data_IF_789325294647
#
_entry.id   IF_789325294647
#
_cell.length_a   1.000
_cell.length_b   1.000
_cell.length_c   1.000
_cell.angle_alpha   90.00
_cell.angle_beta   90.00
_cell.angle_gamma   90.00
#
_symmetry.space_group_name_H-M   'P 1'
#
loop_
_entity.id
_entity.type
_entity.pdbx_description
1 polymer ?
#
# COMPACT_ATOMS: atom_id res chain seq x y z
N UNK A 1 11.48 9.71 -49.89
CA UNK A 1 11.90 11.01 -49.71
C UNK A 1 10.99 11.43 -48.84
N UNK A 2 10.88 12.08 -47.22
CA UNK A 2 9.94 12.24 -46.27
C UNK A 2 9.35 14.15 -46.98
N UNK A 3 8.25 13.85 -47.23
CA UNK A 3 7.70 14.78 -47.81
C UNK A 3 8.02 16.37 -47.13
N UNK A 4 8.04 17.49 -48.14
CA UNK A 4 8.87 18.58 -47.73
C UNK A 4 8.02 19.12 -46.58
N UNK A 5 8.65 19.81 -45.29
CA UNK A 5 8.29 20.54 -44.13
C UNK A 5 7.64 21.70 -44.77
N UNK A 6 5.97 21.49 -45.59
CA UNK A 6 5.60 22.80 -46.02
C UNK A 6 4.65 23.74 -44.72
N UNK A 7 4.93 25.47 -44.81
CA UNK A 7 4.48 26.02 -44.27
C UNK A 7 3.13 25.77 -43.95
N UNK A 8 2.06 25.42 -44.64
CA UNK A 8 0.62 25.02 -44.31
C UNK A 8 0.29 23.23 -43.75
N UNK A 9 1.67 22.62 -43.93
CA UNK A 9 1.54 21.36 -43.20
C UNK A 9 1.89 21.53 -41.78
N UNK A 10 2.77 22.77 -40.99
CA UNK A 10 2.86 23.54 -39.58
C UNK A 10 2.16 24.16 -39.23
N UNK A 11 0.73 24.56 -39.97
CA UNK A 11 -0.07 25.34 -39.49
C UNK A 11 -1.41 24.18 -38.96
N UNK A 12 -1.61 23.26 -40.12
CA UNK A 12 -2.33 22.05 -39.37
C UNK A 12 -1.66 21.43 -38.32
N UNK A 13 -0.57 20.97 -38.41
CA UNK A 13 0.20 20.00 -37.16
C UNK A 13 -0.49 20.93 -35.71
N UNK A 14 -0.31 22.39 -35.90
CA UNK A 14 0.00 23.25 -34.96
C UNK A 14 -1.70 23.53 -34.82
N UNK A 15 -3.06 23.66 -35.42
CA UNK A 15 -3.89 23.19 -35.00
C UNK A 15 -4.53 22.26 -34.33
N UNK A 16 -4.22 21.04 -34.95
CA UNK A 16 -4.11 19.62 -34.35
C UNK A 16 -3.85 19.32 -32.77
N UNK A 17 -2.58 19.98 -32.67
CA UNK A 17 -1.79 20.14 -31.34
C UNK A 17 -3.02 21.63 -30.42
N UNK A 18 -3.15 22.34 -30.69
CA UNK A 18 -3.91 23.08 -30.02
C UNK A 18 -5.59 22.93 -29.74
N UNK A 19 -6.00 22.11 -30.36
CA UNK A 19 -7.65 21.69 -30.36
C UNK A 19 -7.19 19.85 -29.22
N UNK A 20 -6.36 19.26 -29.41
CA UNK A 20 -6.23 18.48 -28.32
C UNK A 20 -5.84 18.74 -27.43
N UNK A 21 -5.05 19.52 -27.24
CA UNK A 21 -4.48 19.96 -25.60
C UNK A 21 -5.68 20.88 -25.25
N UNK A 22 -6.55 21.68 -25.87
CA UNK A 22 -7.62 22.19 -24.99
C UNK A 22 -8.93 21.33 -24.75
N UNK A 23 -9.13 20.09 -25.26
CA UNK A 23 -10.05 19.19 -25.23
C UNK A 23 -9.57 18.27 -24.27
N UNK A 24 -8.43 17.95 -24.05
CA UNK A 24 -7.92 17.36 -23.33
C UNK A 24 -7.21 17.61 -21.58
N UNK A 25 -6.81 19.36 -21.65
CA UNK A 25 -6.33 19.74 -20.92
C UNK A 25 -4.73 19.94 -20.75
N UNK A 26 -4.47 18.16 -20.46
CA UNK A 26 -2.70 17.49 -20.66
C UNK A 26 -2.34 17.03 -22.18
N UNK A 27 -1.61 17.40 -22.49
CA UNK A 27 -0.99 16.10 -23.82
C UNK A 27 0.29 16.00 -23.20
N UNK A 28 0.65 14.17 -23.44
CA UNK A 28 2.11 14.38 -23.13
C UNK A 28 2.68 14.65 -24.77
N UNK A 29 4.13 14.40 -24.96
CA UNK A 29 4.69 14.39 -26.00
C UNK A 29 4.76 13.23 -26.80
N UNK A 30 4.21 11.65 -26.23
CA UNK A 30 4.15 10.52 -26.76
C UNK A 30 2.62 10.74 -27.60
N UNK A 31 1.90 11.34 -26.55
CA UNK A 31 0.34 11.36 -27.01
C UNK A 31 0.20 12.00 -28.09
N UNK A 32 0.89 13.32 -28.39
CA UNK A 32 0.95 14.21 -29.28
C UNK A 32 1.61 13.45 -30.68
N UNK A 33 2.45 12.71 -30.46
CA UNK A 33 3.28 11.95 -31.31
C UNK A 33 2.22 11.32 -32.24
N UNK A 34 0.97 10.44 -31.35
CA UNK A 34 -0.03 9.29 -31.95
C UNK A 34 -0.83 9.83 -32.30
N UNK A 35 -1.63 11.21 -32.04
CA UNK A 35 -2.77 12.05 -32.85
C UNK A 35 -2.00 12.67 -33.87
N UNK A 36 -0.73 13.26 -33.90
CA UNK A 36 -0.57 14.18 -34.88
C UNK A 36 -0.33 13.14 -36.42
N UNK A 37 0.25 11.92 -35.78
CA UNK A 37 1.77 11.06 -36.76
C UNK A 37 2.95 11.81 -37.13
N UNK A 38 3.35 12.58 -36.40
CA UNK A 38 4.17 13.60 -36.78
C UNK A 38 5.58 13.09 -35.76
N UNK A 39 6.59 12.98 -36.22
CA UNK A 39 8.03 13.13 -35.86
C UNK A 39 8.25 13.64 -34.66
N UNK A 40 8.67 13.56 -33.42
CA UNK A 40 9.16 14.48 -32.37
C UNK A 40 9.67 15.92 -33.02
N UNK A 41 10.76 15.77 -34.02
CA UNK A 41 11.68 16.55 -34.42
C UNK A 41 10.22 17.93 -35.12
N UNK A 42 9.57 17.38 -35.69
CA UNK A 42 8.35 18.38 -36.41
C UNK A 42 7.55 19.30 -35.42
N UNK A 43 6.93 18.14 -34.10
CA UNK A 43 6.27 18.74 -32.77
C UNK A 43 7.27 19.26 -32.18
N UNK A 44 8.27 19.42 -31.76
CA UNK A 44 9.52 20.74 -31.25
C UNK A 44 9.33 21.92 -31.88
N UNK A 45 9.21 22.04 -33.52
CA UNK A 45 9.60 22.87 -33.68
C UNK A 45 7.79 23.92 -33.31
N UNK A 46 6.79 23.03 -34.27
CA UNK A 46 5.81 23.61 -33.65
C UNK A 46 4.98 24.25 -32.26
N UNK A 47 5.64 23.33 -31.51
CA UNK A 47 5.71 23.76 -29.63
C UNK A 47 6.58 25.35 -29.63
N UNK A 48 7.53 25.07 -30.28
CA UNK A 48 8.38 26.06 -30.38
C UNK A 48 7.73 27.51 -30.45
N UNK A 49 7.13 27.30 -31.54
CA UNK A 49 6.28 28.64 -32.72
C UNK A 49 5.18 28.71 -31.73
N UNK A 50 4.21 27.77 -30.93
CA UNK A 50 3.04 27.98 -30.21
C UNK A 50 3.46 28.81 -28.99
N UNK A 51 4.32 28.11 -28.38
CA UNK A 51 4.95 29.08 -27.20
C UNK A 51 5.57 30.41 -27.48
N UNK A 52 6.04 30.65 -27.94
CA UNK A 52 6.22 32.24 -28.90
C UNK A 52 4.92 32.65 -28.93
N UNK A 53 4.34 32.07 -28.97
CA UNK A 53 2.80 32.92 -29.32
C UNK A 53 1.76 32.89 -28.14
N UNK A 54 2.51 31.97 -26.89
CA UNK A 54 1.79 31.99 -26.02
C UNK A 54 0.36 31.40 -25.42
N UNK A 55 0.38 30.24 -26.96
CA UNK A 55 -0.65 29.26 -27.03
C UNK A 55 -0.94 28.49 -25.95
N UNK A 56 0.47 27.72 -25.86
CA UNK A 56 0.51 26.82 -24.94
C UNK A 56 1.61 27.08 -23.99
N UNK A 57 1.40 26.07 -22.70
CA UNK A 57 2.44 26.00 -21.84
C UNK A 57 2.91 24.70 -21.81
N UNK A 58 4.43 25.09 -22.04
CA UNK A 58 5.39 23.37 -21.98
C UNK A 58 5.89 23.62 -20.48
N UNK A 59 5.50 22.34 -19.79
CA UNK A 59 6.21 21.72 -18.81
C UNK A 59 7.14 20.81 -18.99
N UNK A 60 8.35 20.82 -18.36
CA UNK A 60 9.61 19.98 -18.99
C UNK A 60 9.28 18.31 -18.12
N UNK A 61 8.99 17.71 -18.91
CA UNK A 61 9.17 15.93 -18.64
C UNK A 61 7.20 15.69 -18.35
N UNK A 62 6.47 17.20 -18.05
CA UNK A 62 5.38 17.03 -17.00
C UNK A 62 4.26 17.02 -18.57
N UNK A 63 4.31 17.97 -19.43
CA UNK A 63 3.80 17.52 -20.69
C UNK A 63 3.24 19.48 -21.10
N UNK A 64 2.06 19.30 -22.36
CA UNK A 64 2.18 20.18 -22.75
C UNK A 64 0.61 20.61 -22.27
N UNK A 65 0.36 21.66 -21.57
CA UNK A 65 -1.05 22.36 -21.33
C UNK A 65 -1.69 23.79 -21.99
N UNK A 66 -2.64 23.75 -21.54
CA UNK A 66 -3.49 24.74 -22.19
C UNK A 66 -3.05 26.41 -22.15
N UNK A 67 -2.71 26.44 -20.62
CA UNK A 67 -1.89 27.81 -20.35
C UNK A 67 -0.91 27.07 -18.84
N UNK A 68 -0.42 28.15 -17.94
CA UNK A 68 0.46 28.20 -17.07
C UNK A 68 -0.63 27.31 -15.60
N UNK A 69 -1.80 28.24 -16.00
CA UNK A 69 -2.93 28.37 -14.87
C UNK A 69 -3.12 26.74 -14.69
N UNK A 70 -3.86 26.18 -15.68
CA UNK A 70 -4.17 24.72 -15.94
C UNK A 70 -2.47 24.02 -15.74
N UNK A 71 -1.62 24.18 -15.58
CA UNK A 71 -0.27 24.11 -15.20
C UNK A 71 -0.33 23.70 -13.50
N UNK A 72 -0.39 24.70 -13.33
CA UNK A 72 -0.34 25.05 -11.88
C UNK A 72 -1.71 23.86 -10.80
N UNK A 73 -2.97 23.86 -11.64
CA UNK A 73 -4.14 23.28 -11.19
C UNK A 73 -4.03 21.89 -11.51
N UNK A 74 -3.49 21.66 -12.39
CA UNK A 74 -3.24 19.87 -12.50
C UNK A 74 -1.94 19.74 -11.48
N UNK A 75 -0.88 20.72 -11.30
CA UNK A 75 -0.12 19.74 -10.40
C UNK A 75 -0.35 19.61 -8.64
N UNK A 76 -0.99 20.66 -8.59
CA UNK A 76 -2.01 21.36 -7.39
C UNK A 76 -3.43 19.80 -7.14
N UNK A 77 -3.63 19.70 -8.00
CA UNK A 77 -4.61 18.55 -7.57
C UNK A 77 -4.05 16.68 -7.20
N UNK A 78 -2.58 17.09 -8.08
CA UNK A 78 -2.02 15.78 -8.19
C UNK A 78 -1.21 15.86 -6.82
N UNK A 79 -0.44 16.77 -6.49
CA UNK A 79 0.41 16.94 -5.32
C UNK A 79 -0.85 16.34 -4.25
N UNK A 80 -2.33 17.25 -4.04
CA UNK A 80 -2.91 16.88 -3.27
C UNK A 80 -3.51 15.52 -3.17
N UNK A 81 -3.55 14.56 -4.01
CA UNK A 81 -3.72 13.10 -4.74
C UNK A 81 -2.93 12.39 -3.92
N UNK A 82 -1.92 12.92 -4.09
CA UNK A 82 -0.33 12.34 -3.11
C UNK A 82 -0.45 12.23 -1.86
N UNK A 83 -0.62 13.20 -1.14
CA UNK A 83 -0.39 13.65 -0.07
C UNK A 83 -1.85 12.33 0.48
N UNK A 84 -3.02 12.33 -0.12
CA UNK A 84 -3.89 12.17 0.63
C UNK A 84 -3.92 10.05 0.92
N UNK A 85 -2.95 9.85 -0.27
CA UNK A 85 -2.65 8.40 -1.07
C UNK A 85 -1.60 8.36 0.48
N UNK A 86 -0.85 9.15 0.50
CA UNK A 86 0.54 9.12 1.52
C UNK A 86 -0.28 8.65 3.41
N UNK A 87 -1.13 9.78 2.95
CA UNK A 87 -1.79 9.83 4.59
C UNK A 87 -2.79 8.34 4.79
N UNK A 88 -3.51 8.18 3.92
CA UNK A 88 -4.23 6.77 3.79
C UNK A 88 -3.41 5.63 3.89
N UNK A 89 -2.16 5.34 3.52
CA UNK A 89 -1.35 4.31 3.40
C UNK A 89 -0.68 4.15 5.11
N UNK A 90 -0.24 5.19 5.83
CA UNK A 90 -0.03 5.63 6.88
C UNK A 90 -1.03 4.95 7.99
N UNK A 91 -2.15 5.77 7.55
CA UNK A 91 -3.30 5.02 8.79
C UNK A 91 -3.42 3.85 8.40
N UNK A 92 -3.51 2.80 7.37
CA UNK A 92 -3.24 1.38 7.47
C UNK A 92 -1.94 0.85 7.84
N UNK A 93 -0.85 1.59 7.80
CA UNK A 93 0.50 0.83 8.68
C UNK A 93 0.23 0.80 10.05
N UNK A 94 -0.37 2.32 10.33
CA UNK A 94 -0.58 2.50 12.00
C UNK A 94 -1.73 1.88 12.59
N UNK A 95 -2.39 0.99 11.81
CA UNK A 95 -4.26 0.41 12.19
C UNK A 95 -3.31 -1.23 12.47
N UNK A 96 -2.03 -1.42 11.19
CA UNK A 96 -1.83 -2.60 11.46
C UNK A 96 -0.93 -3.19 12.73
N UNK A 97 0.13 -2.08 12.87
CA UNK A 97 0.87 -1.77 13.79
C UNK A 97 -0.07 -2.45 15.31
N UNK A 98 -1.09 -1.48 15.17
CA UNK A 98 -1.82 -1.50 16.83
C UNK A 98 -2.33 -3.34 16.55
N UNK A 99 -3.00 -3.80 15.49
CA UNK A 99 -3.84 -4.60 15.87
C UNK A 99 -2.65 -6.05 15.88
N UNK A 100 -1.12 -5.72 15.45
CA UNK A 100 0.34 -6.86 15.80
C UNK A 100 0.40 -6.75 17.27
N UNK A 101 0.35 -5.48 17.68
CA UNK A 101 0.65 -5.29 18.96
C UNK A 101 -0.70 -6.01 19.93
N UNK A 102 -1.73 -5.58 19.68
CA UNK A 102 -2.79 -6.31 20.51
C UNK A 102 -2.57 -7.85 20.35
N UNK A 103 -2.60 -8.53 19.29
CA UNK A 103 -1.99 -9.69 19.20
C UNK A 103 -1.28 -9.98 19.85
N UNK A 104 -0.19 -9.64 19.90
CA UNK A 104 0.97 -10.09 20.37
C UNK A 104 0.48 -10.32 22.46
N UNK A 105 -0.08 -8.91 22.78
CA UNK A 105 -0.75 -8.80 24.17
C UNK A 105 -1.31 -10.43 24.28
N UNK A 106 -2.19 -10.54 23.48
CA UNK A 106 -3.08 -11.20 23.50
C UNK A 106 -2.73 -13.06 23.30
N UNK A 107 -1.56 -12.78 22.63
CA UNK A 107 -0.82 -14.35 22.89
C UNK A 107 0.05 -14.42 24.02
N UNK A 108 0.94 -13.09 24.73
CA UNK A 108 1.48 -13.37 26.22
C UNK A 108 -0.08 -13.46 27.24
N UNK A 109 -0.57 -13.20 27.16
CA UNK A 109 -1.98 -13.13 28.27
C UNK A 109 -2.56 -14.85 27.81
N UNK A 110 -2.64 -15.20 26.74
CA UNK A 110 -2.86 -16.57 26.43
C UNK A 110 -1.60 -17.61 26.72
N UNK A 111 -0.51 -17.25 26.56
CA UNK A 111 0.47 -18.24 26.81
C UNK A 111 0.81 -18.23 28.53
N UNK A 112 0.62 -17.60 29.43
CA UNK A 112 0.62 -17.33 30.74
C UNK A 112 -0.72 -18.23 30.97
N UNK A 113 -1.89 -17.95 30.32
CA UNK A 113 -3.07 -19.31 31.05
C UNK A 113 -3.23 -20.74 30.45
N UNK A 114 -2.25 -20.84 29.42
CA UNK A 114 -2.01 -21.96 29.02
C UNK A 114 -0.69 -22.48 29.53
N UNK A 115 -0.22 -22.37 30.60
CA UNK A 115 0.54 -23.12 31.27
C UNK A 115 -0.35 -24.30 31.41
N UNK A 116 0.06 -25.67 31.06
CA UNK A 116 -0.17 -26.78 31.05
C UNK A 116 0.24 -27.40 32.30
N UNK A 117 -0.47 -27.70 33.11
CA UNK A 117 -0.67 -28.44 34.24
C UNK A 117 0.62 -29.32 34.19
N UNK A 118 1.36 -28.89 34.82
CA UNK A 118 2.97 -29.81 34.70
C UNK A 118 2.60 -30.81 36.29
N UNK A 119 2.33 -31.91 35.95
CA UNK A 119 2.06 -32.77 36.89
C UNK A 119 3.54 -32.92 37.91
N UNK A 120 4.07 -32.79 37.17
CA UNK A 120 6.00 -33.29 38.33
C UNK A 120 5.56 -31.96 38.92
N UNK A 121 5.74 -30.64 39.13
CA UNK A 121 5.59 -29.57 39.99
C UNK A 121 4.30 -29.74 40.97
N UNK A 122 3.45 -30.67 40.90
CA UNK A 122 3.02 -30.95 42.00
C UNK A 122 3.29 -32.06 43.08
N UNK A 123 3.74 -31.01 44.33
CA UNK A 123 4.81 -31.21 44.71
C UNK A 123 3.69 -31.23 45.95
N UNK A 124 3.01 -32.36 46.25
CA UNK A 124 2.11 -32.60 47.17
C UNK A 124 3.49 -33.18 48.52
N UNK A 125 3.31 -32.23 49.78
CA UNK A 125 4.20 -31.75 50.82
C UNK A 125 4.86 -33.82 51.33
N UNK A 126 5.72 -34.09 50.81
CA UNK A 126 6.70 -35.89 51.70
C UNK A 126 5.37 -36.57 52.38
N UNK A 127 5.66 -35.45 53.57
CA UNK A 127 4.77 -35.49 54.90
C UNK A 127 3.37 -36.27 54.16
N UNK A 128 2.66 -35.28 53.49
CA UNK A 128 0.90 -35.37 52.81
C UNK A 128 1.01 -36.85 52.36
N UNK A 129 2.09 -36.81 51.28
CA UNK A 129 1.62 -37.71 50.60
C UNK A 129 2.58 -39.26 50.78
N UNK A 130 3.04 -39.39 51.72
CA UNK A 130 3.40 -40.69 52.53
C UNK A 130 2.31 -40.68 53.97
N UNK A 131 0.91 -40.07 54.08
CA UNK A 131 0.03 -40.18 54.73
C UNK A 131 -0.98 -41.26 54.73
N UNK A 132 -1.38 -41.93 55.85
CA UNK A 132 -2.19 -42.93 55.25
C UNK A 132 -3.58 -43.27 54.56
N UNK A 133 -3.78 -42.14 54.36
CA UNK A 133 -4.86 -41.24 53.93
C UNK A 133 -4.84 -41.55 52.60
N UNK A 134 -3.57 -40.30 52.38
CA UNK A 134 -3.47 -40.20 51.09
C UNK A 134 -3.00 -41.57 50.51
N UNK A 135 -2.04 -42.49 50.52
CA UNK A 135 -1.90 -43.26 50.13
C UNK A 135 -2.66 -44.55 49.86
N UNK A 136 -3.80 -44.76 51.17
CA UNK A 136 -5.28 -45.50 50.00
C UNK A 136 -6.02 -45.08 49.20
N UNK A 137 -5.98 -43.92 48.92
CA UNK A 137 -6.19 -42.80 47.90
C UNK A 137 -5.80 -43.33 46.58
N UNK A 138 -4.18 -43.17 47.00
CA UNK A 138 -3.28 -43.49 45.78
C UNK A 138 -3.15 -44.79 44.90
N UNK A 139 -3.48 -45.77 46.57
CA UNK A 139 -3.51 -46.94 45.85
C UNK A 139 -5.06 -47.94 45.15
N UNK A 140 -5.68 -46.88 45.40
CA UNK A 140 -7.56 -46.70 44.46
C UNK A 140 -6.99 -46.86 43.24
N UNK A 141 -6.24 -45.48 42.72
CA UNK A 141 -6.25 -44.80 41.80
C UNK A 141 -5.50 -45.68 40.64
N UNK A 142 -4.07 -46.25 41.44
CA UNK A 142 -3.47 -47.48 41.02
C UNK A 142 -3.80 -48.51 40.70
N UNK A 143 -5.34 -49.26 41.30
CA UNK A 143 -5.30 -50.41 40.96
C UNK A 143 -4.98 -51.44 42.18
N UNK A 144 -4.43 -51.11 43.01
CA UNK A 144 -4.11 -52.06 44.23
C UNK A 144 -4.38 -51.71 45.37
N UNK A 145 -5.33 -51.61 45.38
CA UNK A 145 -6.60 -51.27 46.88
C UNK A 145 -6.83 -53.01 47.20
N UNK A 146 -6.24 -53.31 48.25
CA UNK A 146 -6.84 -55.33 48.97
C UNK A 146 -7.63 -54.22 49.93
N UNK A 147 -8.88 -54.45 49.91
CA UNK A 147 -9.98 -54.87 51.37
C UNK A 147 -9.21 -55.32 52.07
N UNK A 148 -8.53 -54.25 53.27
CA UNK A 148 -7.72 -54.89 54.78
C UNK A 148 -9.24 -54.89 54.96
N UNK A 149 -10.21 -56.15 55.06
CA UNK A 149 -11.12 -56.70 55.96
C UNK A 149 -11.47 -58.37 55.22
N UNK A 150 -10.18 -59.32 55.27
CA UNK A 150 -10.25 -60.25 55.66
C UNK A 150 -10.69 -60.55 57.20
N UNK A 151 -11.56 -61.28 56.99
CA UNK A 151 -12.35 -62.09 58.56
C UNK A 151 -11.11 -62.73 59.06
#
# INVERSE_FOLDING_TARGET
>A
MAAPYTPEHRKKVQQCITEWVHKNGRMTTGQLQKVTGASWNTLRHCLSGLLSCGEVYLAPRLGVFTSEQAFHAWNNKRTKQAKRRRQARQRQQARQVKLARQAKSRQEILGDRMCSYDRRKNNICQECRNSEVMQRVLAFYRGNYRDAKSV
#
